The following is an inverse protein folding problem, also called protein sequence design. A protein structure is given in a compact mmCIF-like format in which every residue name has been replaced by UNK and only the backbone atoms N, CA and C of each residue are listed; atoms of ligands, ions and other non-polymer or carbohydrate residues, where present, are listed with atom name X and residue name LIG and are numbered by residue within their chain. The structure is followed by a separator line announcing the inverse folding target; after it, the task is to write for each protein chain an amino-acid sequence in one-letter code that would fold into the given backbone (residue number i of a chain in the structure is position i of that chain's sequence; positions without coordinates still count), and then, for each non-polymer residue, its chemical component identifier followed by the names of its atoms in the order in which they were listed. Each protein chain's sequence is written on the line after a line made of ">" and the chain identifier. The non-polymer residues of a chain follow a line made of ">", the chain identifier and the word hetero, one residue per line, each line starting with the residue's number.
data_IF_377051208194
#
_entry.id   IF_377051208194
#
_cell.length_a   1.000
_cell.length_b   1.000
_cell.length_c   1.000
_cell.angle_alpha   90.00
_cell.angle_beta   90.00
_cell.angle_gamma   90.00
#
_symmetry.space_group_name_H-M   'P 1'
#
loop_
_entity.id
_entity.type
_entity.pdbx_description
1 polymer ?
#
# COMPACT_ATOMS: atom_id res chain seq x y z
N UNK A 1 -8.91 -9.59 8.00
CA UNK A 1 -8.51 -8.51 8.39
C UNK A 1 -7.71 -8.19 9.24
N UNK A 2 -8.30 -8.78 10.75
CA UNK A 2 -7.57 -7.87 11.80
C UNK A 2 -5.72 -8.36 12.30
N UNK A 3 -5.84 -9.70 11.36
CA UNK A 3 -4.28 -10.54 10.98
C UNK A 3 -3.55 -9.23 10.07
N UNK A 4 -4.31 -9.13 9.13
CA UNK A 4 -3.33 -8.03 8.38
C UNK A 4 -3.15 -6.53 8.75
N UNK A 5 -3.82 -5.79 9.73
CA UNK A 5 -3.89 -4.76 10.25
C UNK A 5 -2.88 -4.95 11.20
N UNK A 6 -2.55 -6.27 11.89
CA UNK A 6 -1.30 -6.64 12.93
C UNK A 6 -0.18 -6.75 12.24
N UNK A 7 -0.41 -6.95 10.72
CA UNK A 7 0.88 -7.46 10.27
C UNK A 7 1.37 -6.17 9.50
N UNK A 8 0.63 -5.19 8.92
CA UNK A 8 0.85 -3.82 8.50
C UNK A 8 1.64 -2.84 9.58
N UNK A 9 0.61 -3.05 10.92
CA UNK A 9 1.75 -2.29 12.32
C UNK A 9 2.75 -2.27 12.28
N UNK A 10 3.07 -4.00 12.33
CA UNK A 10 4.65 -4.53 12.23
C UNK A 10 5.20 -3.89 11.69
N UNK A 11 5.64 -4.55 10.12
CA UNK A 11 5.78 -3.63 9.32
C UNK A 11 6.22 -2.19 9.65
N UNK A 12 5.40 -1.48 9.63
CA UNK A 12 5.19 0.17 9.76
C UNK A 12 6.23 0.05 11.60
N UNK A 13 6.71 -0.44 12.53
CA UNK A 13 7.41 -0.61 13.26
C UNK A 13 8.40 -1.36 13.63
N UNK A 14 8.63 -1.61 12.20
CA UNK A 14 10.41 -2.38 11.96
C UNK A 14 11.32 -1.32 11.32
N UNK A 15 10.29 0.28 11.06
CA UNK A 15 11.43 1.23 10.19
C UNK A 15 11.78 0.68 8.84
N UNK A 16 11.29 -0.17 8.27
CA UNK A 16 11.26 -0.20 6.68
C UNK A 16 11.20 0.70 6.13
N UNK A 17 11.70 0.54 4.38
CA UNK A 17 11.61 1.69 3.99
C UNK A 17 10.31 1.68 3.27
N UNK A 18 10.19 3.30 3.02
CA UNK A 18 8.49 3.35 2.98
C UNK A 18 7.98 3.10 1.45
N UNK A 19 9.13 2.77 0.77
CA UNK A 19 8.71 1.85 -0.51
C UNK A 19 8.03 0.40 -0.07
N UNK A 20 8.88 -0.42 1.25
CA UNK A 20 8.88 -1.49 1.10
C UNK A 20 7.60 -1.90 1.90
N UNK A 21 7.31 -0.75 2.91
CA UNK A 21 5.71 -0.61 3.77
C UNK A 21 4.45 -0.56 2.20
N UNK A 22 5.12 0.73 1.23
CA UNK A 22 3.59 0.25 0.54
C UNK A 22 3.87 -0.34 -0.73
N UNK A 23 4.63 -1.56 -0.87
CA UNK A 23 4.93 -2.51 -1.94
C UNK A 23 3.79 -3.77 -0.87
N UNK A 24 4.05 -3.60 -0.18
CA UNK A 24 3.24 -5.01 0.84
C UNK A 24 2.43 -4.83 1.62
N UNK A 25 1.50 -3.73 1.01
CA UNK A 25 -0.35 -2.99 1.36
C UNK A 25 -0.22 -3.54 0.24
N UNK A 26 0.34 -2.87 -0.90
CA UNK A 26 -0.47 -3.11 -2.58
C UNK A 26 -0.42 -5.06 -2.64
N UNK A 27 0.27 -5.43 -1.94
CA UNK A 27 0.34 -7.29 -2.13
C UNK A 27 -0.83 -7.50 -1.37
N UNK A 28 -1.05 -7.15 -0.31
CA UNK A 28 -2.42 -7.28 0.61
C UNK A 28 -3.51 -6.76 -0.26
N UNK A 29 -3.57 -6.01 -0.75
CA UNK A 29 -4.90 -5.85 -1.47
C UNK A 29 -5.09 -6.73 -2.41
N UNK A 30 -4.13 -6.89 -3.44
CA UNK A 30 -4.19 -8.13 -4.16
C UNK A 30 -4.85 -9.27 -3.84
N UNK A 31 -3.99 -9.70 -2.45
CA UNK A 31 -4.30 -11.27 -1.85
C UNK A 31 -6.06 -10.36 -1.57
N UNK A 32 -6.24 -10.03 -1.17
CA UNK A 32 -8.06 -9.77 -0.77
C UNK A 32 -8.70 -9.61 -1.94
N UNK A 33 -8.36 -9.10 -3.13
CA UNK A 33 -8.52 -9.33 -4.81
C UNK A 33 -8.92 -10.67 -5.13
N UNK A 34 -7.91 -11.29 -5.13
CA UNK A 34 -8.10 -12.65 -5.30
C UNK A 34 -8.64 -13.47 -4.83
N UNK A 35 -9.12 -13.52 -3.45
CA UNK A 35 -10.01 -14.01 -2.56
C UNK A 35 -11.53 -13.55 -3.12
N UNK A 36 -11.68 -12.02 -3.20
CA UNK A 36 -13.07 -11.65 -3.08
C UNK A 36 -13.10 -12.14 -5.11
N UNK A 37 -12.68 -12.02 -5.68
CA UNK A 37 -13.12 -13.03 -7.28
C UNK A 37 -12.75 -14.43 -7.34
N UNK A 38 -12.14 -15.01 -6.22
CA UNK A 38 -11.66 -16.19 -6.46
C UNK A 38 -13.28 -17.19 -5.87
N UNK A 39 -13.80 -16.24 -4.85
CA UNK A 39 -14.90 -16.95 -4.48
C UNK A 39 -16.55 -16.54 -5.30
N UNK A 40 -16.33 -15.93 -6.16
CA UNK A 40 -17.29 -15.71 -7.33
C UNK A 40 -18.49 -14.56 -6.55
N UNK A 41 -17.53 -13.64 -5.72
CA UNK A 41 -18.41 -12.61 -5.28
C UNK A 41 -18.32 -11.26 -5.97
N UNK A 42 -19.59 -11.02 -6.54
CA UNK A 42 -19.56 -9.86 -7.44
C UNK A 42 -18.41 -8.62 -7.96
N UNK A 43 -18.15 -9.02 -9.39
CA UNK A 43 -16.89 -8.45 -10.47
C UNK A 43 -16.73 -7.03 -10.15
N UNK A 44 -18.03 -6.66 -9.88
CA UNK A 44 -18.19 -4.69 -9.91
C UNK A 44 -17.48 -4.37 -8.53
N UNK A 45 -17.74 -5.04 -7.60
CA UNK A 45 -16.64 -4.83 -6.35
C UNK A 45 -15.23 -4.84 -6.23
N UNK A 46 -14.97 -5.88 -6.90
CA UNK A 46 -13.34 -6.18 -6.95
C UNK A 46 -13.25 -5.24 -7.88
N UNK A 47 -13.46 -4.73 -8.98
CA UNK A 47 -12.92 -3.29 -9.78
C UNK A 47 -13.29 -2.17 -9.16
N UNK A 48 -14.10 -1.54 -8.27
CA UNK A 48 -14.01 -1.07 -7.15
C UNK A 48 -12.55 -0.94 -6.27
N UNK A 49 -12.46 -1.93 -5.61
CA UNK A 49 -11.39 -2.34 -4.87
C UNK A 49 -9.80 -2.03 -5.79
N UNK A 50 -9.95 -2.54 -6.73
CA UNK A 50 -8.81 -2.40 -7.69
C UNK A 50 -8.73 -0.82 -7.63
N UNK A 51 -9.48 -0.01 -8.16
CA UNK A 51 -9.34 1.50 -8.59
C UNK A 51 -9.37 2.31 -7.50
N UNK A 52 -9.71 1.92 -5.96
CA UNK A 52 -8.78 2.29 -5.06
C UNK A 52 -7.59 2.15 -4.24
N UNK A 53 -7.28 0.97 -4.43
CA UNK A 53 -5.47 0.83 -4.56
C UNK A 53 -4.68 1.87 -5.71
N UNK A 54 -5.37 1.59 -6.80
CA UNK A 54 -4.53 2.36 -7.41
C UNK A 54 -4.22 3.71 -6.91
N UNK A 55 -5.70 4.54 -6.05
CA UNK A 55 -5.60 5.41 -6.10
C UNK A 55 -4.09 6.05 -4.93
N UNK A 56 -4.56 5.01 -3.89
CA UNK A 56 -3.68 4.87 -2.66
C UNK A 56 -2.59 4.69 -3.45
N UNK A 57 -2.12 3.96 -3.81
CA UNK A 57 -0.82 4.22 -4.32
C UNK A 57 0.17 4.93 -4.91
N UNK A 58 -0.86 5.45 -5.84
CA UNK A 58 -0.50 6.96 -6.65
C UNK A 58 0.19 8.02 -5.61
N UNK A 59 -0.95 7.75 -4.51
CA UNK A 59 -0.99 8.81 -3.51
C UNK A 59 0.31 8.52 -2.79
N UNK A 60 0.67 7.35 -2.23
CA UNK A 60 1.81 6.65 -1.62
C UNK A 60 2.86 7.00 -2.26
N UNK A 61 3.04 6.90 -3.53
CA UNK A 61 4.24 7.43 -4.24
C UNK A 61 4.85 9.07 -4.24
N UNK A 62 3.35 9.41 -4.27
CA UNK A 62 3.77 10.69 -4.35
C UNK A 62 4.26 11.52 -3.15
N UNK A 63 3.94 10.74 -2.23
CA UNK A 63 4.56 11.09 -0.51
C UNK A 63 6.01 10.25 -1.14
N UNK A 64 5.98 9.55 -1.24
CA UNK A 64 7.28 9.27 -1.43
C UNK A 64 8.36 9.88 -1.55
N UNK A 65 8.04 10.00 -3.00
CA UNK A 65 9.09 11.30 -3.59
C UNK A 65 9.12 12.80 -2.80
N UNK A 66 8.23 13.08 -2.76
CA UNK A 66 8.03 14.32 -1.70
C UNK A 66 9.30 14.03 -0.21
N UNK A 67 8.93 13.20 0.30
CA UNK A 67 10.02 12.80 1.33
C UNK A 67 11.48 12.55 1.04
N UNK A 68 11.85 12.11 0.04
CA UNK A 68 12.81 11.72 -0.40
C UNK A 68 13.73 13.23 -1.17
N UNK A 69 12.56 14.14 -1.82
CA UNK A 69 13.01 15.49 -2.16
C UNK A 69 13.77 15.99 -0.91
N UNK A 70 12.85 16.22 0.49
CA UNK A 70 13.15 16.67 1.29
C UNK A 70 14.07 16.00 2.56
N UNK A 71 14.32 15.27 2.46
CA UNK A 71 15.60 14.37 3.09
C UNK A 71 16.96 14.58 1.83
N UNK A 72 16.86 14.50 0.93
CA UNK A 72 18.00 15.23 0.00
C UNK A 72 18.26 16.60 -0.11
N UNK A 73 17.51 17.83 0.03
CA UNK A 73 16.95 19.20 0.63
C UNK A 73 18.12 19.16 1.72
N UNK A 74 17.69 18.52 2.62
CA UNK A 74 18.04 18.87 3.75
C UNK A 74 20.19 18.51 4.41
N UNK A 75 20.51 17.54 3.04
CA UNK A 75 21.81 16.88 3.27
C UNK A 75 22.45 17.76 2.58
N UNK A 76 22.07 18.88 1.74
CA UNK A 76 22.99 19.70 1.01
C UNK A 76 22.81 21.52 1.47
N UNK A 77 22.70 21.53 2.54
CA UNK A 77 22.78 22.78 3.49
C UNK A 77 23.70 22.38 4.79
#
# INVERSE_FOLDING_TARGET
>A
MVLMVFFFVFLVCLEMELAVVLLSLEFMFLICLFYIVGYGLIDWFGLFFLSFSACEGAIGVCFLLFFNKKQFGLYLQ
#
